data_IF_271256797772
#
_entry.id   IF_271256797772
#
_cell.length_a   1.000
_cell.length_b   1.000
_cell.length_c   1.000
_cell.angle_alpha   90.00
_cell.angle_beta   90.00
_cell.angle_gamma   90.00
#
_symmetry.space_group_name_H-M   'P 1'
#
loop_
_entity.id
_entity.type
_entity.pdbx_description
1 polymer ?
#
# COMPACT_ATOMS: atom_id res chain seq x y z
N UNK A 1 -9.56 6.97 -3.07
CA UNK A 1 -8.11 6.69 -3.44
C UNK A 1 -6.91 5.59 -3.03
N UNK A 2 -6.59 5.38 -1.77
CA UNK A 2 -5.73 4.67 -1.16
C UNK A 2 -6.90 3.46 -1.21
N UNK A 3 -7.72 3.04 -0.64
CA UNK A 3 -8.46 1.52 -0.39
C UNK A 3 -8.21 1.46 -1.93
N UNK A 4 -8.02 1.77 -2.51
CA UNK A 4 -7.98 0.64 -4.03
C UNK A 4 -6.73 0.14 -4.18
N UNK A 5 -5.91 0.88 -4.29
CA UNK A 5 -4.39 0.45 -3.78
C UNK A 5 -4.35 -0.79 -3.17
N UNK A 6 -4.64 -0.32 -1.94
CA UNK A 6 -4.73 -1.66 -0.72
C UNK A 6 -5.08 -3.13 -1.13
N UNK A 7 -6.67 -2.97 -1.84
CA UNK A 7 -7.36 -3.87 -2.16
C UNK A 7 -6.65 -4.78 -3.76
N UNK A 8 -5.83 -3.77 -4.22
CA UNK A 8 -5.28 -4.62 -5.20
C UNK A 8 -3.76 -5.28 -5.22
N UNK A 9 -3.17 -4.69 -3.98
CA UNK A 9 -1.72 -5.25 -3.56
C UNK A 9 -2.43 -6.39 -2.22
N UNK A 10 -3.31 -6.37 -1.81
CA UNK A 10 -4.11 -7.29 -0.84
C UNK A 10 -4.33 -8.70 -1.64
N UNK A 11 -5.08 -8.28 -3.04
CA UNK A 11 -5.39 -9.26 -3.71
C UNK A 11 -3.87 -10.05 -4.40
N UNK A 12 -2.96 -9.36 -4.73
CA UNK A 12 -1.79 -9.96 -5.57
C UNK A 12 -1.15 -10.67 -3.98
N UNK A 13 -1.08 -10.17 -2.96
CA UNK A 13 -0.47 -11.13 -2.05
C UNK A 13 -1.20 -12.54 -1.83
N UNK A 14 -2.35 -12.32 -1.63
CA UNK A 14 -3.42 -13.41 -1.59
C UNK A 14 -3.46 -14.55 -3.01
N UNK A 15 -2.65 -14.15 -4.02
CA UNK A 15 -2.06 -15.11 -5.17
C UNK A 15 -0.83 -15.46 -5.01
N UNK A 16 0.10 -14.68 -3.50
CA UNK A 16 1.25 -15.36 -3.18
C UNK A 16 2.38 -14.58 -3.88
N UNK A 17 1.91 -13.41 -4.49
CA UNK A 17 2.81 -12.73 -4.86
C UNK A 17 3.72 -11.68 -3.63
N UNK A 18 4.68 -11.49 -3.93
CA UNK A 18 5.68 -10.53 -2.65
C UNK A 18 5.17 -9.58 -2.25
N UNK A 19 5.01 -8.40 -1.43
CA UNK A 19 4.99 -7.23 -1.10
C UNK A 19 4.97 -6.07 -2.29
N UNK A 20 6.73 -6.25 -2.73
CA UNK A 20 7.19 -5.72 -3.67
C UNK A 20 6.86 -5.65 -4.99
N UNK A 21 6.60 -7.24 -5.38
CA UNK A 21 5.88 -7.72 -6.98
C UNK A 21 4.48 -6.34 -6.87
N UNK A 22 3.61 -6.84 -5.67
CA UNK A 22 2.07 -6.43 -5.66
C UNK A 22 2.65 -4.80 -5.86
N UNK A 23 3.10 -3.83 -5.19
CA UNK A 23 3.50 -2.96 -5.65
C UNK A 23 4.26 -2.02 -6.49
N UNK A 24 4.60 -3.14 -7.25
CA UNK A 24 5.25 -2.65 -8.58
C UNK A 24 4.14 -2.92 -9.38
N UNK A 25 3.19 -3.78 -9.27
CA UNK A 25 1.99 -4.01 -10.03
C UNK A 25 1.05 -3.29 -9.90
N UNK A 26 0.78 -2.47 -8.68
CA UNK A 26 0.17 -1.21 -8.42
C UNK A 26 0.34 0.20 -9.05
N UNK A 27 2.00 0.20 -9.00
CA UNK A 27 2.50 1.35 -9.77
C UNK A 27 2.41 1.76 -10.80
N UNK A 28 2.62 0.21 -11.65
CA UNK A 28 2.01 0.51 -13.64
C UNK A 28 0.70 0.77 -13.29
N UNK A 29 -0.30 -0.12 -12.27
CA UNK A 29 -1.83 -0.39 -12.58
C UNK A 29 -2.58 1.41 -12.53
N UNK A 30 -1.88 2.00 -11.48
CA UNK A 30 -2.10 3.68 -10.92
C UNK A 30 -1.67 4.31 -11.76
N UNK A 31 -0.79 4.01 -12.83
CA UNK A 31 0.25 5.21 -13.07
C UNK A 31 0.97 5.68 -11.41
N UNK A 32 1.23 5.52 -10.69
CA UNK A 32 2.07 6.30 -9.62
C UNK A 32 3.58 5.38 -9.20
N UNK A 33 4.30 6.43 -8.76
CA UNK A 33 5.85 5.55 -8.58
C UNK A 33 5.23 4.96 -7.02
N UNK A 34 5.89 3.75 -6.65
CA UNK A 34 6.16 2.57 -5.57
C UNK A 34 6.12 3.25 -4.37
N UNK A 35 7.40 4.12 -4.51
CA UNK A 35 7.29 4.86 -3.44
C UNK A 35 6.16 6.01 -3.09
N UNK A 36 5.32 5.89 -3.66
CA UNK A 36 3.87 6.69 -3.39
C UNK A 36 2.85 5.36 -2.74
N UNK A 37 3.11 4.40 -3.47
CA UNK A 37 2.30 3.25 -3.18
C UNK A 37 2.31 2.79 -1.53
N UNK A 38 3.88 2.47 -1.36
CA UNK A 38 4.37 2.40 -0.24
C UNK A 38 3.75 3.15 0.87
N UNK A 39 4.06 4.71 0.72
CA UNK A 39 3.34 5.56 1.67
C UNK A 39 2.15 5.13 1.94
N UNK A 40 1.63 5.45 0.87
CA UNK A 40 -0.07 4.58 1.21
C UNK A 40 -0.21 3.60 1.81
N UNK A 41 0.18 2.87 1.79
CA UNK A 41 0.17 1.64 2.80
C UNK A 41 0.58 1.91 4.07
N UNK A 42 1.46 2.61 4.32
CA UNK A 42 2.03 2.86 5.47
C UNK A 42 1.07 4.20 6.35
N UNK A 43 0.56 4.82 5.36
CA UNK A 43 -0.38 5.70 5.64
C UNK A 43 -1.56 5.26 6.73
N UNK A 44 -2.29 3.78 5.34
CA UNK A 44 -3.36 3.04 6.32
C UNK A 44 -2.98 2.34 7.29
N UNK A 45 -2.03 1.69 7.33
CA UNK A 45 -1.52 0.84 8.62
C UNK A 45 -1.71 1.69 9.80
N UNK A 46 -1.14 3.05 9.85
CA UNK A 46 -0.99 4.14 10.78
C UNK A 46 -2.29 4.33 11.43
N UNK A 47 -3.40 4.62 10.17
CA UNK A 47 -4.85 4.62 10.64
C UNK A 47 -5.19 3.39 11.40
N UNK A 48 -4.96 2.37 10.59
CA UNK A 48 -5.53 1.31 11.27
C UNK A 48 -5.00 1.03 12.88
N UNK A 49 -3.79 1.14 13.07
CA UNK A 49 -3.24 0.95 14.28
C UNK A 49 -3.98 1.97 14.97
N UNK A 50 -4.53 3.25 15.14
CA UNK A 50 -4.87 4.11 16.29
C UNK A 50 -3.19 4.92 16.85
N UNK A 51 -2.09 4.56 16.30
CA UNK A 51 -1.32 5.22 16.72
C UNK A 51 -0.89 6.44 15.78
N UNK A 52 -1.21 7.72 16.84
CA UNK A 52 -1.47 9.06 15.82
C UNK A 52 0.77 8.85 16.16
N UNK A 53 1.20 9.31 14.83
CA UNK A 53 2.69 9.78 14.65
C UNK A 53 2.84 10.96 14.97
N UNK A 54 1.97 11.41 16.58
CA UNK A 54 2.45 12.46 17.04
C UNK A 54 3.42 12.44 18.55
N UNK A 55 4.74 12.52 18.27
CA UNK A 55 5.41 12.16 19.77
C UNK A 55 6.73 10.80 19.25
N UNK A 56 7.31 11.46 18.64
CA UNK A 56 8.67 11.43 18.36
C UNK A 56 9.50 12.96 18.07
#
# INVERSE_FOLDING_TARGET
MNQAILAFVHQHQSAGHTLSQAASAAAVKFSLSTTLIYLSMVQAQCQQSGIPLAGM
#
